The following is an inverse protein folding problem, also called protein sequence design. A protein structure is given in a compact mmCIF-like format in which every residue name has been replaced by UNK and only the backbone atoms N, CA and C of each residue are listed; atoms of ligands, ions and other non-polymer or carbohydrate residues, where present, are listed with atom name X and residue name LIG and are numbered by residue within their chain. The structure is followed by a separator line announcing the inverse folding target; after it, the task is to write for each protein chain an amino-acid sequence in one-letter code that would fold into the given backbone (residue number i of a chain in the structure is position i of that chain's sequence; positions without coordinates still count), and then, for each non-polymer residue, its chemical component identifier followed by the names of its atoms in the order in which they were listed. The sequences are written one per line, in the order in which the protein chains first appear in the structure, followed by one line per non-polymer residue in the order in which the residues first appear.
data_IF_267658314083
#
_entry.id   IF_267658314083
#
_cell.length_a   1.000
_cell.length_b   1.000
_cell.length_c   1.000
_cell.angle_alpha   90.00
_cell.angle_beta   90.00
_cell.angle_gamma   90.00
#
_symmetry.space_group_name_H-M   'P 1'
#
loop_
_entity.id
_entity.type
_entity.pdbx_description
1 polymer ?
#
# COMPACT_ATOMS: atom_id res chain seq x y z
N UNK A 1 -72.93 44.05 39.00
CA UNK A 1 -73.45 44.85 37.77
C UNK A 1 -72.66 45.87 37.07
N UNK A 2 -73.20 45.65 35.67
CA UNK A 2 -73.25 44.95 34.51
C UNK A 2 -72.34 45.00 33.23
N UNK A 3 -72.09 44.56 32.18
CA UNK A 3 -72.81 44.10 31.02
C UNK A 3 -72.09 43.82 30.04
N UNK A 4 -72.15 42.56 29.75
CA UNK A 4 -72.26 42.58 28.25
C UNK A 4 -71.62 43.06 27.10
N UNK A 5 -71.53 42.25 26.17
CA UNK A 5 -71.82 42.37 24.73
C UNK A 5 -70.90 41.90 23.93
N UNK A 6 -70.37 41.41 22.98
CA UNK A 6 -71.14 40.42 21.83
C UNK A 6 -70.27 39.61 21.11
N UNK A 7 -70.24 38.89 20.66
CA UNK A 7 -69.09 38.07 18.84
C UNK A 7 -69.84 38.89 18.13
N UNK A 8 -68.91 38.61 16.79
CA UNK A 8 -69.14 37.53 16.17
C UNK A 8 -68.22 37.01 15.39
N UNK A 9 -67.66 35.50 15.65
CA UNK A 9 -66.71 35.10 14.21
C UNK A 9 -66.72 35.41 12.57
N UNK A 10 -65.95 35.58 11.63
CA UNK A 10 -65.98 34.40 11.37
C UNK A 10 -64.92 33.84 10.44
N UNK A 11 -64.70 32.48 10.23
CA UNK A 11 -63.94 31.61 9.49
C UNK A 11 -63.08 32.35 8.29
N UNK A 12 -62.00 31.51 8.89
CA UNK A 12 -60.94 31.94 7.30
C UNK A 12 -59.54 30.69 7.72
N UNK A 13 -60.31 29.06 7.31
CA UNK A 13 -59.05 28.36 7.64
C UNK A 13 -58.40 28.61 5.83
N UNK A 14 -56.86 28.66 5.98
CA UNK A 14 -55.76 28.75 5.38
C UNK A 14 -55.50 27.24 5.30
N UNK A 15 -55.16 26.47 4.68
CA UNK A 15 -54.75 25.50 4.41
C UNK A 15 -53.46 25.81 4.81
N UNK A 16 -52.43 24.74 5.57
CA UNK A 16 -51.34 24.83 5.66
C UNK A 16 -50.75 23.54 4.70
N UNK A 17 -49.44 24.51 3.51
CA UNK A 17 -48.78 23.77 2.85
C UNK A 17 -47.55 23.14 3.62
N UNK A 18 -48.17 21.62 3.69
CA UNK A 18 -46.60 20.68 4.08
C UNK A 18 -45.55 20.68 3.46
N UNK A 19 -45.27 21.44 3.64
CA UNK A 19 -43.64 21.51 2.88
C UNK A 19 -42.58 20.07 3.59
N UNK A 20 -42.35 18.84 2.32
CA UNK A 20 -41.63 17.85 2.83
C UNK A 20 -40.58 18.30 2.81
N UNK A 21 -39.81 18.18 4.06
CA UNK A 21 -38.22 18.25 3.48
C UNK A 21 -37.68 17.45 2.61
N UNK A 22 -37.72 17.28 1.89
CA UNK A 22 -36.31 15.83 0.96
C UNK A 22 -35.23 16.19 1.17
N UNK A 23 -35.04 15.69 2.69
CA UNK A 23 -33.72 15.53 3.03
C UNK A 23 -32.70 14.29 1.85
N UNK A 24 -32.18 15.33 0.95
CA UNK A 24 -31.38 14.17 0.04
C UNK A 24 -30.00 13.87 1.12
N UNK A 25 -30.41 12.79 2.13
CA UNK A 25 -28.77 12.17 2.22
C UNK A 25 -28.33 12.13 1.11
N UNK A 26 -27.02 13.08 0.68
CA UNK A 26 -26.11 12.57 -0.21
C UNK A 26 -24.91 11.70 1.13
N UNK A 27 -25.39 10.29 0.22
CA UNK A 27 -24.19 9.12 0.38
C UNK A 27 -22.99 9.55 0.53
N UNK A 28 -22.30 10.51 1.35
CA UNK A 28 -21.01 10.41 0.92
C UNK A 28 -20.20 9.25 0.80
N UNK A 29 -20.01 8.80 -0.53
CA UNK A 29 -19.51 7.45 -0.62
C UNK A 29 -17.55 7.92 0.44
N UNK A 30 -17.42 7.27 1.19
CA UNK A 30 -16.37 6.82 1.80
C UNK A 30 -15.51 6.30 0.81
N UNK A 31 -13.73 7.47 0.89
CA UNK A 31 -13.00 6.88 -0.09
C UNK A 31 -12.75 5.82 0.20
N UNK A 32 -12.98 4.32 -0.50
CA UNK A 32 -12.17 3.36 -0.43
C UNK A 32 -10.34 3.92 -0.23
N UNK A 33 -10.41 3.28 1.14
CA UNK A 33 -9.10 3.12 1.81
C UNK A 33 -7.86 2.94 0.59
N UNK A 34 -7.26 3.78 -0.49
CA UNK A 34 -6.32 3.05 -0.83
C UNK A 34 -5.37 2.27 -0.11
N UNK A 35 -5.37 0.23 -0.71
CA UNK A 35 -4.46 -0.37 -0.32
C UNK A 35 -3.02 -0.57 -1.12
N UNK A 36 -2.10 -0.34 -0.44
CA UNK A 36 -0.87 -0.56 -1.21
C UNK A 36 -1.17 -1.89 -1.83
N UNK A 37 0.05 -1.49 -2.74
CA UNK A 37 0.20 -2.51 -3.91
C UNK A 37 -1.31 -3.60 -3.70
N UNK A 38 -2.94 -3.31 -3.58
CA UNK A 38 -3.85 -4.17 -3.73
C UNK A 38 -3.38 -5.42 -3.23
N UNK A 39 -4.44 -6.31 -3.02
CA UNK A 39 -4.02 -7.75 -2.28
C UNK A 39 -3.35 -8.54 -3.30
N UNK A 40 -3.52 -8.06 -4.74
CA UNK A 40 -2.65 -8.97 -5.79
C UNK A 40 -1.11 -8.55 -5.64
N UNK A 41 -1.12 -7.18 -5.72
CA UNK A 41 0.47 -7.37 -5.86
C UNK A 41 1.01 -7.96 -4.69
N UNK A 42 0.81 -7.32 -3.43
CA UNK A 42 1.06 -7.95 -1.91
C UNK A 42 1.30 -9.08 -2.00
N UNK A 43 0.49 -10.07 -2.68
CA UNK A 43 0.30 -11.82 -2.76
C UNK A 43 1.64 -12.04 -3.57
N UNK A 44 1.96 -11.35 -4.79
CA UNK A 44 2.53 -11.38 -5.52
C UNK A 44 4.47 -11.53 -5.38
N UNK A 45 4.07 -9.69 -4.25
CA UNK A 45 5.73 -9.65 -3.87
C UNK A 45 5.92 -11.29 -3.13
N UNK A 46 4.88 -11.44 -2.40
CA UNK A 46 5.31 -12.64 -1.51
C UNK A 46 5.57 -13.97 -1.69
N UNK A 47 5.01 -14.12 -3.13
CA UNK A 47 5.24 -15.68 -4.09
C UNK A 47 6.90 -15.70 -4.33
N UNK A 48 6.91 -14.34 -4.58
CA UNK A 48 8.20 -14.02 -5.46
C UNK A 48 9.47 -14.50 -4.32
N UNK A 49 9.23 -14.20 -3.25
CA UNK A 49 10.06 -13.87 -1.89
C UNK A 49 9.70 -15.64 -1.34
N UNK A 50 8.62 -15.75 -1.55
CA UNK A 50 8.69 -17.49 -1.34
C UNK A 50 9.59 -18.10 -2.25
N UNK A 51 9.96 -18.11 -3.38
CA UNK A 51 10.42 -18.84 -4.67
C UNK A 51 12.19 -18.42 -4.38
N UNK A 52 12.33 -17.40 -3.50
CA UNK A 52 14.11 -17.23 -3.45
C UNK A 52 14.60 -16.72 -1.83
N UNK A 53 13.78 -17.58 -1.05
CA UNK A 53 13.57 -17.64 0.05
C UNK A 53 14.62 -19.20 0.51
N UNK A 54 15.73 -19.25 1.36
CA UNK A 54 16.20 -20.21 1.98
C UNK A 54 16.07 -21.33 2.44
N UNK A 55 15.88 -22.74 2.34
CA UNK A 55 15.10 -23.61 3.13
C UNK A 55 14.77 -23.19 4.17
N UNK A 56 15.89 -22.94 5.75
CA UNK A 56 15.44 -22.79 6.54
C UNK A 56 14.66 -21.23 6.78
N UNK A 57 14.67 -20.32 6.03
CA UNK A 57 14.01 -19.26 6.24
C UNK A 57 12.41 -19.49 6.03
N UNK A 58 12.38 -20.56 5.20
CA UNK A 58 10.58 -21.10 4.20
C UNK A 58 10.57 -21.93 5.77
N UNK A 59 10.99 -23.01 6.25
CA UNK A 59 10.35 -23.91 7.58
C UNK A 59 10.35 -22.79 8.36
N UNK A 60 11.30 -21.61 8.51
CA UNK A 60 10.93 -21.06 10.12
C UNK A 60 10.24 -20.24 10.00
N UNK A 61 9.62 -19.45 8.69
CA UNK A 61 8.49 -18.65 8.88
C UNK A 61 6.56 -19.29 8.45
N UNK A 62 7.67 -20.85 7.95
CA UNK A 62 6.31 -21.48 8.05
C UNK A 62 5.61 -22.05 9.41
N UNK A 63 6.86 -22.62 10.34
CA UNK A 63 6.14 -22.82 11.78
C UNK A 63 5.66 -21.03 12.26
N UNK A 64 6.61 -20.30 12.48
CA UNK A 64 6.00 -18.70 13.26
C UNK A 64 4.70 -18.22 12.39
N UNK A 65 4.47 -18.75 11.19
CA UNK A 65 3.45 -18.12 10.78
C UNK A 65 1.61 -19.53 11.01
N UNK A 66 2.11 -20.32 11.08
CA UNK A 66 1.24 -21.79 11.59
C UNK A 66 0.45 -21.92 10.13
N UNK A 67 1.73 -22.10 9.24
CA UNK A 67 0.98 -22.34 7.94
C UNK A 67 2.21 -22.85 7.09
N UNK A 68 1.82 -24.24 6.55
CA UNK A 68 2.93 -25.36 6.18
C UNK A 68 2.61 -25.37 4.67
N UNK A 69 1.85 -24.17 4.19
CA UNK A 69 1.30 -24.78 2.70
C UNK A 69 2.69 -23.66 2.13
N UNK A 70 2.67 -23.61 0.63
CA UNK A 70 3.11 -23.01 0.03
C UNK A 70 2.60 -21.53 -0.34
N UNK A 71 1.44 -21.07 -0.02
CA UNK A 71 1.46 -19.98 -0.17
C UNK A 71 1.13 -19.10 1.56
N UNK A 72 2.18 -19.82 2.31
CA UNK A 72 2.37 -19.29 3.79
C UNK A 72 2.47 -17.79 4.10
N UNK A 73 3.36 -17.06 3.10
CA UNK A 73 3.76 -15.53 3.09
C UNK A 73 2.43 -14.56 2.30
N UNK A 74 1.99 -15.25 1.36
CA UNK A 74 1.00 -14.63 0.43
C UNK A 74 -0.27 -14.44 0.91
N UNK A 75 -1.14 -15.52 1.91
CA UNK A 75 -1.92 -15.27 2.51
C UNK A 75 -2.09 -14.25 3.93
N UNK A 76 -0.63 -13.80 4.59
CA UNK A 76 -0.34 -12.51 5.54
C UNK A 76 -0.39 -11.75 4.48
N UNK A 77 -0.18 -11.56 3.36
CA UNK A 77 1.02 -10.53 2.60
C UNK A 77 -0.10 -8.89 2.93
N UNK A 78 -1.15 -9.26 2.84
CA UNK A 78 -2.32 -8.14 2.83
C UNK A 78 -3.27 -8.04 3.93
N UNK A 79 -2.58 -8.97 5.53
CA UNK A 79 -3.05 -8.68 6.50
C UNK A 79 -2.86 -7.18 7.48
N UNK A 80 -1.83 -6.39 7.30
CA UNK A 80 -1.79 -5.36 7.57
C UNK A 80 -2.28 -3.89 7.33
N UNK A 81 -3.31 -4.10 6.74
CA UNK A 81 -4.27 -3.46 5.43
C UNK A 81 -5.39 -3.48 6.10
N UNK A 82 -5.63 -4.55 6.52
CA UNK A 82 -7.42 -4.99 7.51
C UNK A 82 -6.98 -5.02 9.36
N UNK A 83 -5.53 -5.11 9.53
CA UNK A 83 -5.21 -4.48 11.15
C UNK A 83 -5.20 -3.10 11.56
N UNK A 84 -4.71 -2.38 10.73
CA UNK A 84 -4.99 -0.85 10.66
C UNK A 84 -6.18 -0.10 11.11
N UNK A 85 -7.54 -0.66 10.63
CA UNK A 85 -8.73 -0.76 11.07
C UNK A 85 -9.78 -1.32 12.30
N UNK A 86 -8.64 -2.68 13.21
CA UNK A 86 -8.92 -2.67 14.03
C UNK A 86 -8.56 -1.84 15.57
N UNK A 87 -8.98 -1.38 16.47
CA UNK A 87 -8.42 -1.12 17.85
C UNK A 87 -7.66 -1.36 18.64
N UNK A 88 -6.69 -2.63 18.15
CA UNK A 88 -6.05 -3.38 18.49
C UNK A 88 -4.46 -2.43 17.64
N UNK A 89 -5.05 -2.17 16.36
CA UNK A 89 -3.67 -1.91 14.74
C UNK A 89 -4.26 -0.59 14.43
N UNK A 90 -5.00 0.29 15.31
CA UNK A 90 -5.04 1.39 14.96
C UNK A 90 -4.41 2.34 14.83
N UNK A 91 -3.01 2.64 15.65
CA UNK A 91 -1.99 2.96 15.52
C UNK A 91 -0.71 2.73 14.66
N UNK A 92 -1.04 1.69 13.36
CA UNK A 92 -0.64 1.38 12.53
C UNK A 92 -0.73 2.58 11.40
N UNK A 93 -1.63 2.66 11.55
CA UNK A 93 -2.16 3.59 10.09
C UNK A 93 -1.49 4.43 9.05
N UNK A 94 -0.20 5.17 10.12
CA UNK A 94 0.57 5.71 9.37
C UNK A 94 2.16 5.09 9.13
N UNK A 95 2.08 3.47 9.40
CA UNK A 95 3.51 2.51 8.72
C UNK A 95 3.30 2.23 7.56
N UNK A 96 2.39 2.42 6.71
CA UNK A 96 1.92 1.88 5.72
C UNK A 96 2.44 2.93 4.00
N UNK A 97 3.17 4.34 4.85
CA UNK A 97 3.53 5.13 4.09
C UNK A 97 4.34 5.92 4.70
N UNK A 98 5.46 7.15 3.74
CA UNK A 98 6.67 8.60 4.41
C UNK A 98 6.06 9.09 3.15
N UNK A 99 5.69 10.37 3.85
CA UNK A 99 4.94 11.86 2.94
C UNK A 99 5.91 12.97 2.83
N UNK A 100 6.76 12.16 1.86
CA UNK A 100 8.02 13.27 1.23
C UNK A 100 7.20 14.61 0.74
N UNK A 101 7.86 15.37 1.28
CA UNK A 101 7.60 16.98 1.63
C UNK A 101 8.52 17.45 0.10
N UNK A 102 8.67 16.70 -0.73
CA UNK A 102 9.50 17.19 -2.15
C UNK A 102 8.43 18.12 -3.08
N UNK A 103 9.13 18.13 -4.47
CA UNK A 103 8.32 19.00 -5.44
C UNK A 103 8.45 17.85 -6.76
N UNK A 104 7.22 17.49 -7.16
CA UNK A 104 7.58 16.10 -8.13
C UNK A 104 6.66 17.45 -9.13
N UNK A 105 7.52 17.25 -10.53
CA UNK A 105 8.24 16.33 -11.01
C UNK A 105 9.81 17.23 -11.36
N UNK A 106 9.77 17.74 -10.22
CA UNK A 106 11.01 19.04 -10.55
C UNK A 106 12.52 18.43 -9.32
N UNK A 107 11.90 17.71 -8.04
CA UNK A 107 13.06 17.07 -7.17
C UNK A 107 12.15 16.36 -6.30
N UNK A 108 12.69 14.65 -6.77
CA UNK A 108 11.97 13.75 -5.44
C UNK A 108 13.09 13.25 -4.85
N UNK A 109 12.99 13.08 -3.56
CA UNK A 109 14.04 12.72 -2.08
C UNK A 109 12.93 12.86 -0.99
N UNK A 110 13.75 11.84 0.14
CA UNK A 110 13.24 11.96 1.44
C UNK A 110 14.14 12.52 2.16
N UNK A 111 13.37 13.10 2.88
CA UNK A 111 14.31 13.42 4.29
C UNK A 111 13.85 12.87 5.57
N UNK A 112 14.35 11.96 6.17
CA UNK A 112 13.33 11.50 7.49
C UNK A 112 13.17 12.18 8.09
N UNK A 113 13.75 12.54 8.76
CA UNK A 113 13.53 13.98 9.98
C UNK A 113 12.43 15.32 9.61
N UNK A 114 12.49 15.41 8.30
CA UNK A 114 11.13 16.04 7.81
C UNK A 114 9.75 15.39 7.43
N UNK A 115 10.16 14.14 7.22
CA UNK A 115 9.18 13.26 6.49
C UNK A 115 8.02 12.56 7.29
N UNK A 116 8.96 11.47 8.08
CA UNK A 116 8.94 10.87 9.05
C UNK A 116 7.92 11.16 10.64
N UNK A 117 6.84 11.89 10.33
CA UNK A 117 6.09 12.13 11.26
C UNK A 117 6.11 11.39 12.96
N UNK A 118 5.96 12.02 13.92
CA UNK A 118 6.18 11.65 15.23
C UNK A 118 5.13 10.47 15.62
N UNK A 119 4.70 10.16 15.24
CA UNK A 119 3.72 8.36 15.38
C UNK A 119 4.35 7.42 14.36
N UNK A 120 5.85 7.99 13.83
CA UNK A 120 6.57 7.16 12.79
C UNK A 120 5.36 6.41 11.10
N UNK A 121 6.16 6.26 10.69
CA UNK A 121 6.26 6.03 9.17
C UNK A 121 6.95 4.86 8.86
N UNK A 122 6.45 4.72 7.43
CA UNK A 122 6.84 3.37 6.76
C UNK A 122 8.46 2.86 7.13
N UNK A 123 9.42 3.98 6.79
CA UNK A 123 10.62 3.47 7.08
C UNK A 123 10.83 3.28 8.99
N UNK A 124 10.17 4.41 9.77
CA UNK A 124 10.80 3.56 10.75
C UNK A 124 10.19 1.94 11.34
N UNK A 125 8.67 1.91 11.16
CA UNK A 125 8.03 0.83 11.45
C UNK A 125 8.54 -0.51 10.74
N UNK A 126 9.28 -0.25 9.40
CA UNK A 126 9.66 -1.29 8.84
C UNK A 126 11.00 -1.93 9.91
N UNK A 127 11.64 -0.87 10.21
CA UNK A 127 12.85 -1.11 11.47
C UNK A 127 12.78 -1.53 12.71
N UNK A 128 11.58 -0.77 12.91
CA UNK A 128 11.27 -1.43 14.43
C UNK A 128 10.78 -3.06 13.88
N UNK A 129 9.81 -3.70 13.42
CA UNK A 129 8.77 -4.85 12.96
C UNK A 129 10.61 -5.46 12.89
N UNK A 130 11.45 -5.48 11.98
CA UNK A 130 13.06 -6.34 11.78
C UNK A 130 13.50 -6.46 13.10
N UNK A 131 13.72 -5.57 14.18
CA UNK A 131 14.20 -5.41 15.64
C UNK A 131 12.91 -6.23 16.37
N UNK A 132 12.29 -6.36 15.90
CA UNK A 132 11.33 -7.07 16.86
C UNK A 132 11.05 -8.88 16.43
N UNK A 133 11.33 -8.64 15.22
CA UNK A 133 11.88 -10.20 14.96
C UNK A 133 13.11 -10.78 15.31
N UNK A 134 14.23 -10.05 15.54
CA UNK A 134 15.32 -10.08 16.18
C UNK A 134 15.71 -10.52 17.49
N UNK A 135 14.59 -10.13 18.43
CA UNK A 135 14.47 -10.25 19.79
C UNK A 135 13.96 -10.90 20.31
N UNK A 136 14.05 -11.77 19.92
CA UNK A 136 13.71 -13.46 20.64
C UNK A 136 14.67 -14.28 21.62
N UNK A 137 14.44 -14.30 22.92
CA UNK A 137 13.04 -15.15 22.65
C UNK A 137 11.95 -14.03 23.52
N UNK A 138 12.20 -12.76 23.85
CA UNK A 138 11.52 -12.05 24.47
C UNK A 138 9.91 -11.31 24.51
N UNK A 139 9.70 -11.83 22.94
CA UNK A 139 8.49 -11.24 22.44
C UNK A 139 7.67 -12.62 22.71
N UNK A 140 6.04 -12.92 22.49
CA UNK A 140 5.07 -13.74 23.23
C UNK A 140 5.06 -14.25 21.27
N UNK A 141 4.68 -15.41 20.49
CA UNK A 141 4.71 -16.08 19.71
C UNK A 141 3.23 -15.05 18.63
N UNK A 142 2.62 -14.54 19.14
CA UNK A 142 1.19 -13.16 18.60
C UNK A 142 2.55 -12.36 17.78
N UNK A 143 2.74 -11.60 19.34
CA UNK A 143 3.99 -10.34 19.35
C UNK A 143 4.66 -10.59 17.76
N UNK A 144 5.55 -12.14 17.74
CA UNK A 144 6.55 -12.28 16.69
C UNK A 144 5.67 -12.37 15.08
N UNK A 145 4.58 -13.09 14.87
CA UNK A 145 3.52 -13.12 14.19
C UNK A 145 3.55 -11.67 13.88
N UNK A 146 2.97 -10.61 14.30
CA UNK A 146 2.27 -9.44 13.96
C UNK A 146 3.35 -9.00 13.63
N UNK A 147 4.61 -8.97 13.93
CA UNK A 147 6.19 -8.72 13.68
C UNK A 147 6.16 -9.03 12.31
N UNK A 148 5.94 -10.56 12.00
CA UNK A 148 6.40 -10.44 10.86
C UNK A 148 5.49 -10.33 9.75
N UNK A 149 4.19 -10.46 9.91
CA UNK A 149 3.73 -9.72 8.73
C UNK A 149 3.65 -8.52 8.58
N UNK A 150 3.79 -7.71 9.10
CA UNK A 150 4.35 -5.88 9.37
C UNK A 150 5.59 -5.76 8.16
N UNK A 151 6.94 -6.54 9.05
CA UNK A 151 7.73 -6.57 7.56
C UNK A 151 7.30 -7.09 6.53
N UNK A 152 6.47 -7.83 6.11
CA UNK A 152 6.49 -8.80 4.30
C UNK A 152 5.50 -7.83 3.94
N UNK A 153 4.44 -7.44 4.80
CA UNK A 153 3.38 -5.99 4.17
C UNK A 153 4.62 -4.94 3.76
N UNK A 154 4.59 -4.30 4.69
CA UNK A 154 5.79 -2.97 4.98
C UNK A 154 6.93 -3.30 3.27
N UNK A 155 7.50 -4.31 3.61
CA UNK A 155 8.47 -4.31 2.00
C UNK A 155 8.20 -4.38 1.17
N UNK A 156 6.54 -4.71 0.80
CA UNK A 156 6.22 -4.02 -0.19
C UNK A 156 5.62 -2.72 -0.67
N UNK A 157 4.90 -2.45 0.58
CA UNK A 157 4.55 -0.65 0.53
C UNK A 157 5.99 0.52 0.03
N UNK A 158 7.13 0.10 0.50
CA UNK A 158 8.10 0.88 0.29
C UNK A 158 8.30 0.88 -1.32
N UNK A 159 7.80 -0.16 -1.51
CA UNK A 159 8.10 -0.35 -3.14
C UNK A 159 7.04 0.30 -3.96
N UNK A 160 5.81 0.99 -3.63
CA UNK A 160 5.06 1.72 -4.55
C UNK A 160 5.53 3.25 -4.07
N UNK A 161 5.49 3.93 -5.26
CA UNK A 161 6.26 5.12 -5.68
C UNK A 161 5.59 6.44 -4.82
N UNK A 162 3.76 5.84 -4.63
CA UNK A 162 2.94 6.98 -4.10
C UNK A 162 2.93 6.78 -2.67
N UNK A 163 3.28 5.30 -1.85
CA UNK A 163 3.54 5.61 -1.15
C UNK A 163 4.87 6.24 0.37
N UNK A 164 5.46 6.21 -0.85
CA UNK A 164 6.96 7.58 -0.47
C UNK A 164 6.73 8.91 -1.29
N UNK A 165 5.65 9.38 -0.71
CA UNK A 165 5.06 10.60 -1.66
C UNK A 165 3.73 11.29 -0.70
N UNK A 166 3.76 12.90 -0.31
CA UNK A 166 2.91 13.40 0.18
C UNK A 166 2.00 14.05 -0.92
N UNK A 167 2.31 14.32 -2.05
CA UNK A 167 1.97 15.46 -2.77
C UNK A 167 0.18 14.58 -3.46
N UNK A 168 -0.84 15.75 -2.77
CA UNK A 168 -2.32 15.26 -2.83
C UNK A 168 -2.56 13.97 -2.16
N UNK A 169 -1.70 14.16 -0.88
CA UNK A 169 -2.21 12.62 0.14
C UNK A 169 -1.65 11.19 -0.47
N UNK A 170 -0.39 11.60 -1.42
CA UNK A 170 0.27 10.44 -2.00
C UNK A 170 -0.86 9.80 -3.38
N UNK A 171 -0.87 10.72 -3.86
CA UNK A 171 -1.67 10.99 -5.08
C UNK A 171 -3.55 10.02 -4.90
N UNK A 172 -3.55 10.19 -3.66
CA UNK A 172 -5.01 9.86 -3.11
C UNK A 172 -6.02 11.06 -3.92
N UNK A 173 -5.89 12.51 -3.51
CA UNK A 173 -6.38 13.99 -4.18
C UNK A 173 -6.62 13.96 -5.41
N UNK A 174 -5.37 13.22 -6.48
CA UNK A 174 -5.58 12.94 -7.95
C UNK A 174 -7.02 12.36 -8.40
N UNK A 175 -7.60 13.22 -9.19
CA UNK A 175 -9.03 12.23 -9.54
C UNK A 175 -8.50 11.68 -11.52
N UNK A 176 -8.59 10.64 -11.30
CA UNK A 176 -8.01 10.01 -12.87
C UNK A 176 -9.32 9.31 -12.79
N UNK A 177 -9.22 9.22 -14.28
CA UNK A 177 -10.23 7.98 -15.03
C UNK A 177 -9.18 6.70 -15.58
N UNK A 178 -9.94 5.49 -15.54
CA UNK A 178 -9.26 4.16 -15.89
C UNK A 178 -10.44 3.95 -16.68
N UNK A 179 -10.22 3.36 -17.85
CA UNK A 179 -11.03 2.96 -18.83
C UNK A 179 -12.78 3.14 -19.00
N UNK A 180 -12.33 4.47 -18.52
CA UNK A 180 -13.81 5.40 -18.52
C UNK A 180 -14.60 5.04 -16.74
N UNK A 181 -13.94 4.87 -15.94
CA UNK A 181 -14.12 4.52 -14.55
C UNK A 181 -13.77 5.76 -13.59
N UNK A 182 -14.39 6.28 -12.81
CA UNK A 182 -13.60 7.54 -11.86
C UNK A 182 -12.97 6.85 -11.05
N UNK A 183 -12.08 6.77 -10.61
CA UNK A 183 -10.80 6.67 -9.50
C UNK A 183 -9.52 7.59 -9.27
N UNK A 184 -8.84 7.42 -8.43
CA UNK A 184 -8.27 8.59 -8.23
C UNK A 184 -6.18 7.53 -9.03
N UNK A 185 -5.31 8.69 -8.53
CA UNK A 185 -3.94 8.47 -9.45
C UNK A 185 -3.59 6.80 -8.31
N UNK A 186 -3.58 6.85 -7.05
CA UNK A 186 -2.96 6.12 -6.09
C UNK A 186 -3.57 4.42 -6.51
N UNK A 187 -5.47 4.53 -6.13
CA UNK A 187 -5.06 3.37 -6.33
C UNK A 187 -5.69 2.83 -7.97
N UNK A 188 -5.34 3.71 -8.83
CA UNK A 188 -4.82 3.22 -10.05
C UNK A 188 -3.44 3.01 -10.11
N UNK A 189 -2.40 3.12 -9.24
CA UNK A 189 -0.79 2.38 -9.38
C UNK A 189 -1.05 0.64 -8.30
N UNK A 190 -1.94 1.13 -7.65
CA UNK A 190 -2.28 -0.02 -6.65
C UNK A 190 -2.65 -1.27 -7.19
N UNK A 191 -3.64 -0.82 -8.02
CA UNK A 191 -4.54 -1.51 -8.46
C UNK A 191 -5.23 -2.24 -10.07
N UNK A 192 -5.08 -1.24 -10.65
CA UNK A 192 -5.22 -0.47 -11.90
C UNK A 192 -4.25 -1.22 -13.02
N UNK A 193 -3.25 -0.72 -12.84
CA UNK A 193 -2.12 -0.79 -13.61
C UNK A 193 -1.73 -2.20 -13.16
N UNK A 194 -1.17 -3.41 -11.99
CA UNK A 194 -1.26 -4.15 -11.93
C UNK A 194 -2.37 -5.40 -12.94
N UNK A 195 -3.78 -4.95 -12.83
CA UNK A 195 -4.20 -5.46 -13.49
C UNK A 195 -4.45 -5.47 -14.41
N UNK A 196 -4.22 -4.38 -15.19
CA UNK A 196 -3.82 -4.09 -16.87
C UNK A 196 -2.05 -5.03 -17.37
N UNK A 197 -1.43 -5.21 -16.26
CA UNK A 197 -0.43 -6.82 -16.70
C UNK A 197 -0.79 -7.91 -16.50
N UNK A 198 -1.80 -8.31 -15.56
CA UNK A 198 -1.77 -9.69 -15.00
C UNK A 198 -3.21 -10.13 -16.19
N UNK A 199 -4.16 -9.44 -16.17
CA UNK A 199 -5.45 -9.58 -16.32
C UNK A 199 -6.27 -9.97 -14.76
N UNK A 200 -7.44 -10.20 -15.25
CA UNK A 200 -8.24 -10.45 -14.19
C UNK A 200 -8.48 -11.48 -13.69
N UNK A 201 -8.76 -12.45 -12.88
CA UNK A 201 -8.84 -13.66 -12.78
C UNK A 201 -10.22 -14.06 -11.56
N UNK A 202 -10.55 -15.59 -11.57
CA UNK A 202 -11.95 -15.31 -10.75
C UNK A 202 -10.75 -15.87 -8.57
N UNK A 203 -9.57 -16.27 -8.69
CA UNK A 203 -8.84 -15.77 -7.73
C UNK A 203 -7.46 -15.06 -7.47
N UNK A 204 -7.19 -14.13 -6.73
CA UNK A 204 -6.09 -13.12 -6.29
C UNK A 204 -5.16 -13.91 -6.49
N UNK A 205 -4.74 -14.83 -5.53
CA UNK A 205 -3.95 -15.79 -5.46
C UNK A 205 -3.02 -16.40 -6.84
N UNK A 206 -4.15 -16.77 -7.37
CA UNK A 206 -4.33 -17.81 -9.13
C UNK A 206 -3.35 -16.99 -9.63
N UNK A 207 -3.94 -15.22 -9.94
CA UNK A 207 -3.11 -14.47 -10.56
C UNK A 207 -1.60 -14.16 -10.24
N UNK A 208 -1.53 -13.80 -8.73
CA UNK A 208 -0.77 -13.19 -8.10
C UNK A 208 0.45 -14.37 -8.29
N UNK A 209 0.51 -15.41 -8.21
CA UNK A 209 1.40 -16.85 -8.54
C UNK A 209 1.57 -17.35 -9.74
N UNK A 210 1.04 -16.62 -10.30
CA UNK A 210 1.25 -16.68 -11.99
C UNK A 210 1.87 -15.59 -12.54
N UNK A 211 1.53 -14.45 -11.94
CA UNK A 211 2.49 -13.29 -11.95
C UNK A 211 4.12 -13.61 -11.71
N UNK A 212 3.81 -13.84 -10.30
CA UNK A 212 5.01 -14.15 -9.56
C UNK A 212 6.26 -15.04 -10.46
N UNK A 213 5.69 -16.21 -10.90
CA UNK A 213 6.50 -17.64 -11.18
C UNK A 213 6.73 -16.45 -12.89
N UNK A 214 6.39 -15.43 -13.43
CA UNK A 214 7.34 -14.80 -14.66
C UNK A 214 8.00 -13.55 -13.86
N UNK A 215 7.71 -12.88 -12.88
CA UNK A 215 8.58 -12.44 -12.57
C UNK A 215 10.14 -13.28 -11.62
N UNK A 216 9.55 -14.02 -11.40
CA UNK A 216 10.95 -14.81 -10.99
C UNK A 216 11.93 -15.64 -12.01
N UNK A 217 11.55 -15.55 -12.99
CA UNK A 217 11.91 -15.85 -14.14
C UNK A 217 12.84 -15.11 -15.09
N UNK A 218 12.16 -13.43 -14.47
CA UNK A 218 12.95 -12.45 -15.59
C UNK A 218 13.96 -12.41 -14.58
N UNK A 219 13.76 -12.44 -12.71
CA UNK A 219 15.23 -12.29 -11.90
C UNK A 219 16.18 -13.16 -12.02
N UNK A 220 15.92 -14.81 -12.51
CA UNK A 220 16.58 -15.50 -12.51
C UNK A 220 17.52 -15.76 -13.77
N UNK A 221 16.98 -15.30 -14.50
CA UNK A 221 17.50 -15.32 -16.34
C UNK A 221 17.17 -14.71 -17.32
N UNK A 222 15.94 -13.78 -16.92
CA UNK A 222 15.66 -12.82 -18.03
C UNK A 222 16.25 -11.22 -17.80
N UNK A 223 15.57 -10.34 -18.24
CA UNK A 223 16.03 -9.18 -17.93
C UNK A 223 16.10 -8.38 -16.69
N UNK A 224 15.70 -8.81 -15.43
CA UNK A 224 16.20 -8.29 -13.91
C UNK A 224 17.36 -8.94 -13.86
N UNK A 225 18.53 -10.07 -14.74
CA UNK A 225 19.35 -10.95 -13.91
C UNK A 225 20.48 -10.29 -13.40
N UNK A 226 20.50 -9.37 -14.14
CA UNK A 226 21.74 -8.28 -13.63
C UNK A 226 21.56 -7.27 -12.72
N UNK A 227 20.37 -6.62 -12.74
CA UNK A 227 19.72 -5.84 -11.88
C UNK A 227 19.63 -6.25 -10.41
N UNK A 228 19.50 -7.46 -10.13
CA UNK A 228 19.14 -8.11 -9.16
C UNK A 228 19.81 -7.94 -8.00
N UNK A 229 21.45 -8.93 -8.91
CA UNK A 229 22.41 -8.68 -8.18
C UNK A 229 22.47 -7.11 -7.20
N UNK A 230 22.70 -6.56 -7.86
CA UNK A 230 22.42 -4.21 -7.42
C UNK A 230 20.83 -4.07 -6.31
N UNK A 231 19.65 -5.20 -5.98
CA UNK A 231 18.58 -4.85 -5.71
C UNK A 231 18.85 -4.65 -3.85
N UNK A 232 19.92 -5.36 -3.60
CA UNK A 232 20.77 -5.73 -2.25
C UNK A 232 21.71 -5.69 -2.00
N UNK A 233 22.32 -4.98 -2.77
CA UNK A 233 23.78 -4.37 -2.30
C UNK A 233 23.21 -3.85 -1.21
N UNK A 234 24.80 -3.43 -0.06
CA UNK A 234 24.99 -3.24 1.18
C UNK A 234 23.62 -3.35 2.09
N UNK A 235 23.01 -4.80 2.14
CA UNK A 235 21.54 -5.16 2.77
C UNK A 235 22.23 -5.61 4.36
N UNK A 236 21.66 -5.11 5.36
CA UNK A 236 22.33 -5.26 6.17
C UNK A 236 21.23 -5.07 7.47
N UNK A 237 21.05 -5.97 8.45
CA UNK A 237 20.28 -5.40 9.24
C UNK A 237 20.80 -4.85 11.14
N UNK A 238 22.32 -4.55 10.64
CA UNK A 238 22.90 -3.74 11.55
C UNK A 238 22.07 -2.38 11.83
N UNK A 239 21.33 -1.70 10.73
CA UNK A 239 20.50 -0.53 10.52
C UNK A 239 19.74 -0.56 9.42
N UNK A 240 18.83 -1.29 9.69
CA UNK A 240 17.24 -1.39 9.31
C UNK A 240 16.72 -0.11 8.60
N UNK A 241 16.83 0.65 9.48
CA UNK A 241 16.11 1.86 9.39
C UNK A 241 16.53 3.05 8.14
N UNK A 242 18.13 2.60 8.18
CA UNK A 242 18.62 3.08 6.96
C UNK A 242 18.42 2.48 5.69
N UNK A 243 18.39 1.23 5.89
CA UNK A 243 18.05 0.09 4.63
C UNK A 243 16.54 0.52 3.62
N UNK A 244 15.74 0.83 4.93
CA UNK A 244 13.91 1.04 5.13
C UNK A 244 14.23 2.48 3.87
N UNK A 245 14.74 3.28 4.74
CA UNK A 245 14.96 4.69 3.98
C UNK A 245 15.64 4.97 2.91
N UNK A 246 16.53 3.81 2.32
CA UNK A 246 17.15 3.96 1.07
C UNK A 246 16.70 3.10 0.06
N UNK A 247 15.46 2.01 0.09
CA UNK A 247 14.08 1.41 -0.66
C UNK A 247 13.21 2.36 -0.84
N UNK A 248 12.79 3.49 0.45
CA UNK A 248 11.55 4.38 0.15
C UNK A 248 12.68 5.41 -0.52
N UNK A 249 13.75 6.19 -0.37
CA UNK A 249 14.10 6.98 -1.39
C UNK A 249 14.41 6.57 -2.78
N UNK A 250 14.53 5.37 -3.11
CA UNK A 250 14.67 4.69 -4.51
C UNK A 250 13.48 5.32 -5.56
N UNK A 251 11.75 4.53 -4.25
CA UNK A 251 11.02 4.43 -4.73
C UNK A 251 10.35 5.90 -5.46
N UNK A 252 10.85 6.76 -4.38
CA UNK A 252 9.83 7.96 -4.28
C UNK A 252 10.66 8.72 -5.89
N UNK A 253 11.91 8.11 -6.22
CA UNK A 253 12.59 8.95 -7.70
C UNK A 253 11.54 8.49 -8.39
N UNK A 254 11.03 7.28 -8.64
CA UNK A 254 9.73 7.23 -9.67
C UNK A 254 8.49 7.90 -9.64
N UNK A 255 8.74 8.98 -8.78
CA UNK A 255 7.11 9.86 -8.89
C UNK A 255 7.75 10.71 -9.65
N UNK A 256 8.57 11.20 -9.18
CA UNK A 256 9.24 12.10 -10.41
C UNK A 256 9.70 11.99 -12.16
N UNK A 257 9.99 10.36 -12.29
CA UNK A 257 10.43 10.01 -13.45
C UNK A 257 9.21 9.35 -14.37
N UNK A 258 8.29 9.01 -13.31
CA UNK A 258 7.39 7.89 -14.43
C UNK A 258 5.92 8.19 -13.71
N UNK A 259 5.78 8.30 -12.61
CA UNK A 259 4.03 9.05 -11.85
C UNK A 259 3.51 10.13 -12.54
N UNK A 260 4.54 11.12 -12.05
CA UNK A 260 4.18 12.40 -12.56
C UNK A 260 5.30 13.17 -13.21
N UNK A 261 5.72 12.77 -14.23
CA UNK A 261 7.20 12.94 -15.02
C UNK A 261 7.10 14.73 -15.57
N UNK A 262 5.48 14.78 -15.95
CA UNK A 262 5.15 16.12 -16.39
C UNK A 262 4.53 16.69 -15.66
N UNK A 263 4.40 16.35 -14.42
CA UNK A 263 3.24 17.03 -13.28
C UNK A 263 2.08 16.68 -13.34
N UNK A 264 1.31 17.03 -11.81
CA UNK A 264 0.29 16.53 -11.59
C UNK A 264 -1.25 17.10 -12.52
N UNK A 265 -1.30 18.13 -13.48
CA UNK A 265 -1.88 18.62 -14.28
C UNK A 265 -1.69 17.83 -15.70
N UNK A 266 -0.46 17.21 -15.85
CA UNK A 266 -0.44 15.42 -17.15
C UNK A 266 -1.60 14.92 -16.62
N UNK A 267 -1.98 14.51 -15.84
CA UNK A 267 -2.81 12.92 -15.77
C UNK A 267 -3.92 13.37 -14.50
N UNK A 268 -4.50 14.47 -13.94
CA UNK A 268 -6.02 14.65 -13.25
C UNK A 268 -7.14 15.07 -14.24
N UNK A 269 -8.19 14.82 -14.02
CA UNK A 269 -9.20 14.55 -15.11
C UNK A 269 -9.05 13.87 -16.20
N UNK A 270 -7.85 13.01 -16.44
CA UNK A 270 -7.84 12.59 -17.42
C UNK A 270 -7.64 10.75 -17.26
N UNK A 271 -8.40 10.36 -18.19
CA UNK A 271 -8.30 8.56 -18.55
C UNK A 271 -6.90 8.60 -18.72
N UNK A 272 -6.09 7.97 -18.02
CA UNK A 272 -4.45 7.10 -17.69
C UNK A 272 -4.71 5.75 -18.25
N UNK A 273 -5.70 4.81 -19.14
CA UNK A 273 -5.54 3.33 -18.83
C UNK A 273 -4.69 3.11 -20.12
N UNK A 274 -4.40 4.00 -21.10
CA UNK A 274 -3.88 4.50 -22.43
C UNK A 274 -2.54 4.42 -22.53
N UNK A 275 -1.33 5.09 -22.68
CA UNK A 275 -0.16 5.52 -23.18
C UNK A 275 0.37 5.74 -21.28
N UNK A 276 0.13 6.75 -20.53
CA UNK A 276 0.40 6.60 -19.35
C UNK A 276 0.52 5.29 -19.05
N UNK A 277 -0.26 4.38 -18.67
CA UNK A 277 -0.38 2.70 -18.07
C UNK A 277 0.51 1.89 -18.96
N UNK A 278 0.89 2.19 -20.10
CA UNK A 278 1.97 2.02 -20.86
C UNK A 278 3.38 1.89 -20.47
N UNK A 279 3.11 3.13 -20.28
CA UNK A 279 4.55 3.68 -19.78
C UNK A 279 5.32 3.56 -18.57
N UNK A 280 4.38 3.12 -17.29
CA UNK A 280 4.10 2.86 -16.03
C UNK A 280 4.13 1.38 -15.61
N UNK A 281 3.76 0.27 -16.90
CA UNK A 281 3.90 -0.94 -16.55
C UNK A 281 5.22 -1.45 -16.69
N UNK A 282 6.49 -1.38 -17.06
CA UNK A 282 7.91 -1.79 -16.93
C UNK A 282 8.50 -1.39 -15.47
N UNK A 283 7.95 -0.28 -14.35
CA UNK A 283 8.14 0.39 -13.95
C UNK A 283 7.36 -0.41 -12.20
N UNK A 284 6.45 -0.71 -12.45
CA UNK A 284 5.28 -1.53 -12.04
C UNK A 284 6.19 -3.16 -11.71
N UNK A 285 6.50 -3.47 -12.83
CA UNK A 285 6.96 -5.06 -12.53
C UNK A 285 8.11 -5.19 -12.13
N UNK A 286 8.71 -4.08 -12.48
CA UNK A 286 10.30 -3.61 -11.72
C UNK A 286 10.21 -4.14 -10.16
N UNK A 287 9.11 -3.06 -9.74
CA UNK A 287 9.21 -2.58 -8.18
C UNK A 287 8.95 -4.01 -7.65
N UNK A 288 7.78 -4.30 -7.76
CA UNK A 288 7.37 -5.76 -7.40
C UNK A 288 8.25 -6.57 -7.46
N UNK A 289 8.54 -7.31 -8.76
CA UNK A 289 9.85 -8.25 -8.69
C UNK A 289 11.09 -7.39 -7.75
N UNK A 290 11.33 -6.64 -7.66
CA UNK A 290 12.56 -5.93 -6.78
C UNK A 290 12.29 -6.16 -4.98
N UNK A 291 10.70 -5.77 -4.36
CA UNK A 291 10.53 -5.89 -3.21
C UNK A 291 10.18 -7.48 -3.04
N UNK A 292 9.75 -8.35 -3.88
CA UNK A 292 9.17 -9.46 -3.51
C UNK A 292 11.00 -10.66 -3.15
N UNK A 293 11.93 -9.63 -4.03
CA UNK A 293 13.61 -10.09 -4.05
C UNK A 293 13.75 -9.81 -2.95
N UNK A 294 13.63 -8.30 -2.56
CA UNK A 294 14.08 -7.74 -1.09
C UNK A 294 13.83 -8.33 -0.23
N UNK A 295 12.01 -8.81 0.24
CA UNK A 295 11.71 -9.67 0.70
C UNK A 295 12.80 -11.00 1.25
N UNK A 296 12.89 -12.02 0.17
CA UNK A 296 13.45 -13.20 0.31
C UNK A 296 14.70 -12.65 1.20
N UNK A 297 15.76 -12.04 0.72
CA UNK A 297 16.81 -11.78 1.34
C UNK A 297 16.93 -11.08 2.68
N UNK A 298 16.01 -10.22 2.95
CA UNK A 298 15.31 -9.65 4.36
C UNK A 298 15.20 -10.59 5.30
N UNK A 299 14.44 -11.85 4.61
CA UNK A 299 13.73 -12.68 5.68
C UNK A 299 15.27 -13.70 5.86
N UNK A 300 15.81 -13.79 4.85
CA UNK A 300 17.25 -14.62 4.78
C UNK A 300 17.84 -14.61 5.87
N UNK A 301 18.05 -13.23 5.91
CA UNK A 301 19.48 -12.67 6.94
C UNK A 301 18.88 -12.57 8.25
N UNK A 302 17.70 -12.13 8.41
CA UNK A 302 16.98 -12.58 9.68
C UNK A 302 16.95 -13.83 10.32
N UNK A 303 16.76 -14.80 9.70
CA UNK A 303 16.67 -16.09 10.27
C UNK A 303 18.46 -16.44 10.53
N UNK A 304 19.25 -15.95 9.35
CA UNK A 304 20.44 -16.62 9.54
C UNK A 304 20.91 -15.81 10.81
N UNK A 305 20.84 -14.68 11.60
CA UNK A 305 20.95 -13.69 12.68
C UNK A 305 20.34 -14.45 13.82
N UNK A 306 19.16 -15.59 14.31
CA UNK A 306 18.43 -16.09 14.65
C UNK A 306 19.17 -17.45 14.87
N UNK A 307 19.95 -17.90 13.87
CA UNK A 307 20.78 -19.23 14.03
C UNK A 307 21.61 -19.29 15.00
#
# INVERSE_FOLDING_TARGET
MPEQAGGPTPDGVLPWLALNPLTLLAAAALPKAALAWGSMGHATIAYIATNFVAPETKTYFQQLLADTTDDYLANVASWADSYRYTTEGAFTSTFHYIDALDDPPHSCGIDLDRDCGPTGCIVSAHANYTNRLLQQPALSLEQRQIAAKMVIHFTGDIGQPLHCENLELGGNGIAVEFNGSSTNLHAAWDTNIPQSITGTGSSVLAVAKSWASKLSTEISSGDFKTASKCWIGGLSLEDPESQALAWATESNKFVCSVVLPDGREAVEGKDISGAYTTNAQPTVSMQVAKQGYRLAKWLDAIVAQLA
#
